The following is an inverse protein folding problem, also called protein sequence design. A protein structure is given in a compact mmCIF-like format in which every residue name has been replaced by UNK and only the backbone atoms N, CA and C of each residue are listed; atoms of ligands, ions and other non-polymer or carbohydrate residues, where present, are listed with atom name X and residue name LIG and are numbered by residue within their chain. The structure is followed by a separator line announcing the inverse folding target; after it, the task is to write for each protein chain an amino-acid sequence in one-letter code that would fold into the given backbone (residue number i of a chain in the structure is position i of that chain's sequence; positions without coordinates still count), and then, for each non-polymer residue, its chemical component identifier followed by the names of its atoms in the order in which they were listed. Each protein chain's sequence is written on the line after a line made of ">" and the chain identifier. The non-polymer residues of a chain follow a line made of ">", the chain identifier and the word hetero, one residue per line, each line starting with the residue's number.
data_IF_606412153929
#
_entry.id   IF_606412153929
#
_cell.length_a   1.000
_cell.length_b   1.000
_cell.length_c   1.000
_cell.angle_alpha   90.00
_cell.angle_beta   90.00
_cell.angle_gamma   90.00
#
_symmetry.space_group_name_H-M   'P 1'
#
loop_
_entity.id
_entity.type
_entity.pdbx_description
1 polymer ?
#
# COMPACT_ATOMS: atom_id res chain seq x y z
N UNK A 1 -18.82 0.39 -31.75
CA UNK A 1 -17.49 0.02 -32.33
C UNK A 1 -16.74 1.62 -32.60
N UNK A 2 -16.46 2.50 -30.41
CA UNK A 2 -16.00 4.17 -30.58
C UNK A 2 -14.60 3.92 -31.61
N UNK A 3 -14.18 4.53 -32.28
CA UNK A 3 -13.00 5.36 -33.16
C UNK A 3 -12.53 6.30 -32.13
N UNK A 4 -12.09 5.92 -30.31
CA UNK A 4 -11.14 6.36 -29.97
C UNK A 4 -9.60 6.29 -30.34
N UNK A 5 -9.40 7.46 -31.07
CA UNK A 5 -8.26 7.60 -31.26
C UNK A 5 -7.16 7.88 -30.60
N UNK A 6 -5.87 7.00 -30.07
CA UNK A 6 -4.84 7.03 -29.53
C UNK A 6 -4.15 8.44 -29.18
N UNK A 7 -3.76 8.90 -27.76
CA UNK A 7 -3.72 9.90 -27.67
C UNK A 7 -1.44 10.18 -27.41
N UNK A 8 -1.33 10.46 -28.35
CA UNK A 8 0.52 10.08 -28.80
C UNK A 8 0.91 11.83 -27.97
N UNK A 9 1.86 10.85 -26.86
CA UNK A 9 2.54 11.50 -25.61
C UNK A 9 3.74 11.19 -25.82
N UNK A 10 4.65 10.84 -26.82
CA UNK A 10 6.11 9.94 -26.70
C UNK A 10 6.89 9.97 -25.42
N UNK A 11 6.77 11.31 -25.07
CA UNK A 11 8.17 11.72 -24.00
C UNK A 11 7.35 11.56 -22.69
N UNK A 12 5.99 11.10 -22.67
CA UNK A 12 5.27 11.00 -21.10
C UNK A 12 5.48 10.03 -20.57
N UNK A 13 6.44 10.30 -19.11
CA UNK A 13 7.19 9.32 -18.25
C UNK A 13 6.52 9.41 -16.98
N UNK A 14 5.25 10.83 -17.12
CA UNK A 14 5.19 11.15 -15.85
C UNK A 14 3.62 11.03 -15.87
N UNK A 15 2.92 10.54 -14.78
CA UNK A 15 1.63 10.80 -14.70
C UNK A 15 1.39 10.76 -13.74
N UNK A 16 0.51 11.94 -13.40
CA UNK A 16 0.08 12.88 -11.70
C UNK A 16 -1.59 13.02 -12.27
N UNK A 17 -2.44 12.64 -11.92
CA UNK A 17 -3.84 12.68 -12.19
C UNK A 17 -4.64 12.48 -11.12
N UNK A 18 -5.76 13.49 -10.42
CA UNK A 18 -6.96 13.42 -9.80
C UNK A 18 -8.25 13.02 -10.87
N UNK A 19 -8.99 11.91 -10.14
CA UNK A 19 -10.30 11.37 -11.30
C UNK A 19 -10.96 11.39 -10.14
N UNK A 20 -12.34 11.85 -10.63
CA UNK A 20 -13.67 11.84 -10.21
C UNK A 20 -14.03 10.25 -9.89
N UNK A 21 -13.55 9.74 -11.10
CA UNK A 21 -14.26 7.92 -11.23
C UNK A 21 -13.28 7.18 -11.76
N UNK A 22 -13.27 5.87 -11.82
CA UNK A 22 -12.14 4.81 -11.87
C UNK A 22 -12.09 4.46 -13.26
N UNK A 23 -12.98 4.54 -13.94
CA UNK A 23 -13.53 4.23 -15.52
C UNK A 23 -13.14 5.55 -16.27
N UNK A 24 -12.60 6.85 -15.49
CA UNK A 24 -11.95 7.91 -16.79
C UNK A 24 -10.55 7.38 -16.61
N UNK A 25 -10.03 6.87 -15.43
CA UNK A 25 -8.50 6.54 -15.50
C UNK A 25 -8.32 5.27 -16.63
N UNK A 26 -8.97 4.36 -16.66
CA UNK A 26 -9.24 3.20 -17.25
C UNK A 26 -9.41 3.63 -18.99
N UNK A 27 -10.02 4.84 -19.04
CA UNK A 27 -10.28 5.15 -20.52
C UNK A 27 -9.05 5.87 -20.29
N UNK A 28 -8.49 7.03 -19.76
CA UNK A 28 -7.24 7.49 -20.13
C UNK A 28 -5.78 6.60 -20.24
N UNK A 29 -5.79 5.68 -20.23
CA UNK A 29 -4.66 4.29 -19.70
C UNK A 29 -4.98 3.80 -21.44
N UNK A 30 -6.49 3.54 -21.60
CA UNK A 30 -6.56 2.88 -22.89
C UNK A 30 -6.42 3.53 -24.12
N UNK A 31 -6.46 5.09 -23.70
CA UNK A 31 -6.46 5.98 -24.83
C UNK A 31 -4.61 6.74 -24.83
N UNK A 32 -4.11 6.09 -23.93
CA UNK A 32 -2.11 6.00 -23.53
C UNK A 32 -1.45 5.31 -24.01
N UNK A 33 -2.36 3.97 -24.53
CA UNK A 33 -1.83 3.20 -25.03
C UNK A 33 -1.24 3.02 -26.73
N UNK A 34 0.29 2.64 -26.72
CA UNK A 34 0.30 2.28 -28.25
C UNK A 34 -0.81 1.08 -28.29
N UNK A 35 -0.60 1.10 -29.83
CA UNK A 35 -1.10 0.02 -30.50
C UNK A 35 0.20 -1.19 -30.50
N UNK A 36 1.04 -1.30 -30.51
CA UNK A 36 2.33 -2.22 -31.09
C UNK A 36 3.41 -2.43 -29.43
N UNK A 37 3.32 -1.37 -28.39
CA UNK A 37 4.25 -1.48 -27.72
C UNK A 37 3.54 -1.17 -26.24
N UNK A 38 4.10 -1.54 -25.30
CA UNK A 38 3.69 -0.96 -23.41
C UNK A 38 4.37 0.49 -23.28
N UNK A 39 4.07 1.21 -22.67
CA UNK A 39 4.29 2.65 -22.43
C UNK A 39 5.46 2.18 -21.41
N UNK A 40 6.47 3.32 -21.66
CA UNK A 40 7.72 3.77 -20.68
C UNK A 40 7.31 4.24 -19.57
N UNK A 41 6.06 4.11 -18.47
CA UNK A 41 5.90 4.89 -17.44
C UNK A 41 7.32 4.92 -16.23
N UNK A 42 7.37 5.77 -15.68
CA UNK A 42 8.57 5.80 -14.70
C UNK A 42 7.81 6.19 -13.34
N UNK A 43 6.43 7.18 -13.61
CA UNK A 43 5.79 7.51 -12.31
C UNK A 43 4.49 6.95 -12.90
N UNK A 44 3.61 6.60 -12.11
CA UNK A 44 2.17 6.87 -12.11
C UNK A 44 1.23 7.27 -10.59
N UNK A 45 0.77 8.45 -10.61
CA UNK A 45 -0.25 8.63 -9.30
C UNK A 45 -1.68 8.66 -9.70
N UNK A 46 -2.34 8.11 -9.10
CA UNK A 46 -3.51 8.03 -9.47
C UNK A 46 -4.56 8.71 -8.04
N UNK A 47 -5.52 9.48 -7.84
CA UNK A 47 -5.90 9.64 -6.97
C UNK A 47 -7.22 9.83 -7.19
N UNK A 48 -8.92 9.33 -6.48
CA UNK A 48 -9.82 8.96 -6.67
C UNK A 48 -10.73 9.37 -5.74
N UNK A 49 -11.89 10.68 -6.29
CA UNK A 49 -12.78 11.28 -5.08
C UNK A 49 -14.05 9.95 -4.56
N UNK A 50 -13.82 8.66 -5.40
CA UNK A 50 -14.46 8.26 -4.86
C UNK A 50 -14.14 6.50 -4.48
N UNK A 51 -15.40 5.75 -4.06
CA UNK A 51 -15.17 4.49 -3.99
C UNK A 51 -14.83 4.17 -5.17
N UNK A 52 -13.65 2.75 -4.85
CA UNK A 52 -13.50 2.32 -6.42
C UNK A 52 -13.96 0.58 -6.26
N UNK A 53 -15.10 -0.37 -6.89
CA UNK A 53 -15.10 -1.33 -6.35
C UNK A 53 -13.93 -2.21 -6.86
N UNK A 54 -14.26 -3.88 -6.37
CA UNK A 54 -13.29 -4.88 -6.44
C UNK A 54 -13.14 -5.18 -8.44
N UNK A 55 -14.16 -5.12 -8.74
CA UNK A 55 -14.28 -5.17 -10.26
C UNK A 55 -13.69 -4.15 -11.09
N UNK A 56 -13.87 -2.64 -10.82
CA UNK A 56 -13.12 -1.91 -11.02
C UNK A 56 -11.53 -1.60 -11.12
N UNK A 57 -11.39 -2.31 -9.67
CA UNK A 57 -9.99 -2.31 -9.47
C UNK A 57 -9.13 -3.52 -10.42
N UNK A 58 -10.21 -4.58 -10.46
CA UNK A 58 -9.13 -5.88 -11.18
C UNK A 58 -9.24 -5.64 -12.87
N UNK A 59 -10.32 -4.47 -13.24
CA UNK A 59 -10.42 -4.02 -14.31
C UNK A 59 -8.82 -3.08 -14.73
N UNK A 60 -8.54 -2.03 -13.50
CA UNK A 60 -7.74 -1.38 -13.79
C UNK A 60 -6.67 -1.81 -13.72
N UNK A 61 -6.21 -2.82 -13.49
CA UNK A 61 -4.84 -3.64 -12.74
C UNK A 61 -4.61 -4.79 -14.67
N UNK A 62 -5.68 -5.06 -14.69
CA UNK A 62 -5.20 -5.71 -16.47
C UNK A 62 -5.26 -4.11 -17.22
N UNK A 63 -5.77 -3.36 -16.89
CA UNK A 63 -5.63 -2.17 -18.20
C UNK A 63 -3.78 -1.43 -17.86
N UNK A 64 -3.26 -1.71 -16.52
CA UNK A 64 -2.19 -1.00 -16.18
C UNK A 64 -1.10 -2.32 -16.91
N UNK A 65 -1.22 -2.97 -16.73
CA UNK A 65 -0.27 -4.67 -16.91
C UNK A 65 -0.28 -4.40 -18.84
N UNK A 66 -1.39 -4.10 -19.26
CA UNK A 66 -1.52 -4.23 -20.75
C UNK A 66 -0.96 -2.50 -21.26
N UNK A 67 -1.08 -1.79 -20.82
CA UNK A 67 -0.46 -0.37 -21.42
C UNK A 67 1.14 -0.15 -20.24
N UNK A 68 1.50 -0.27 -19.65
CA UNK A 68 2.65 0.16 -18.99
C UNK A 68 3.84 -0.80 -18.90
N UNK A 69 4.84 -0.54 -19.34
CA UNK A 69 5.77 -1.50 -19.14
C UNK A 69 6.75 -1.85 -17.81
N UNK A 70 6.56 -3.02 -17.45
CA UNK A 70 7.01 -3.97 -16.02
C UNK A 70 8.24 -3.43 -15.60
N UNK A 71 9.22 -2.82 -16.63
CA UNK A 71 10.15 -2.77 -16.15
C UNK A 71 10.92 -1.58 -16.08
N UNK A 72 10.23 -0.45 -16.38
CA UNK A 72 10.44 1.20 -16.15
C UNK A 72 9.65 1.85 -14.52
N UNK A 73 8.50 0.99 -14.32
CA UNK A 73 7.64 1.68 -13.12
C UNK A 73 8.44 1.87 -12.50
N UNK A 74 8.53 2.93 -11.43
CA UNK A 74 9.31 3.10 -10.27
C UNK A 74 8.76 3.70 -9.02
N UNK A 75 7.68 4.16 -9.53
CA UNK A 75 6.73 4.85 -8.55
C UNK A 75 5.23 4.51 -8.54
N UNK A 76 4.52 4.02 -8.07
CA UNK A 76 2.73 4.05 -8.45
C UNK A 76 2.51 4.10 -6.88
N UNK A 77 1.42 4.85 -6.74
CA UNK A 77 0.55 5.74 -6.23
C UNK A 77 -1.17 5.13 -6.81
N UNK A 78 -1.98 4.63 -6.03
CA UNK A 78 -2.99 4.67 -6.17
C UNK A 78 -3.77 4.61 -4.68
N UNK A 79 -4.51 6.59 -4.74
CA UNK A 79 -5.26 6.48 -3.73
C UNK A 79 -7.17 6.63 -4.04
N UNK A 80 -7.52 6.35 -2.89
CA UNK A 80 -9.01 6.33 -3.13
C UNK A 80 -9.62 6.85 -2.06
N UNK A 81 -9.88 8.21 -1.65
CA UNK A 81 -10.51 8.80 -0.57
C UNK A 81 -11.86 9.06 -1.14
N UNK A 82 -12.66 7.85 -1.43
CA UNK A 82 -14.28 7.77 -0.96
C UNK A 82 -14.48 8.16 0.13
N UNK A 83 -16.43 8.45 0.67
CA UNK A 83 -16.47 8.48 1.67
C UNK A 83 -16.42 7.06 2.15
N UNK A 84 -15.87 7.18 2.84
CA UNK A 84 -16.29 5.71 4.32
C UNK A 84 -17.59 4.95 4.30
N UNK A 85 -17.96 4.14 3.51
CA UNK A 85 -19.31 3.25 3.54
C UNK A 85 -19.77 3.26 4.80
N UNK A 86 -20.58 3.74 5.38
CA UNK A 86 -20.94 3.72 6.85
C UNK A 86 -21.66 2.35 7.10
N UNK A 87 -21.13 1.55 7.94
CA UNK A 87 -21.59 0.54 7.78
C UNK A 87 -23.58 0.08 7.88
N UNK A 88 -24.09 0.94 7.71
CA UNK A 88 -25.38 -0.09 7.60
C UNK A 88 -25.21 -0.54 6.41
N UNK A 89 -24.50 -0.39 5.08
CA UNK A 89 -24.86 -1.11 4.14
C UNK A 89 -24.11 -2.46 4.13
N UNK A 90 -24.13 -3.34 4.75
CA UNK A 90 -23.77 -4.84 4.77
C UNK A 90 -22.07 -5.24 4.67
N UNK A 91 -20.92 -5.23 5.29
CA UNK A 91 -19.38 -5.50 5.24
C UNK A 91 -18.86 -5.94 3.56
N UNK A 92 -18.58 -5.33 2.90
CA UNK A 92 -18.49 -6.25 1.70
C UNK A 92 -17.59 -7.13 1.66
N UNK A 93 -17.96 -8.32 0.84
CA UNK A 93 -16.57 -9.39 0.92
C UNK A 93 -15.71 -9.11 0.18
N UNK A 94 -14.46 -8.42 1.06
CA UNK A 94 -13.08 -8.00 0.81
C UNK A 94 -11.85 -9.21 0.31
N UNK A 95 -11.39 -9.09 -0.23
CA UNK A 95 -10.28 -10.05 -0.93
C UNK A 95 -9.18 -9.94 -0.38
N UNK A 96 -8.47 -10.76 0.20
CA UNK A 96 -6.85 -10.25 0.48
C UNK A 96 -6.16 -9.92 -0.23
N UNK A 97 -5.50 -8.65 -0.09
CA UNK A 97 -4.79 -8.15 -1.29
C UNK A 97 -3.59 -8.65 -1.29
N UNK A 98 -3.13 -9.73 -0.86
CA UNK A 98 -2.06 -10.50 -1.32
C UNK A 98 -2.54 -11.97 -2.91
N UNK A 99 -4.05 -12.02 -2.36
CA UNK A 99 -4.70 -12.74 -3.74
C UNK A 99 -5.05 -11.47 -4.93
N UNK A 100 -5.62 -10.21 -4.66
CA UNK A 100 -5.76 -9.42 -5.41
C UNK A 100 -4.90 -8.34 -6.34
N UNK A 101 -3.91 -8.29 -5.25
CA UNK A 101 -2.96 -6.99 -5.93
C UNK A 101 -1.25 -7.34 -6.43
N UNK A 102 -1.81 -9.16 -6.15
CA UNK A 102 -0.45 -10.29 -6.59
C UNK A 102 -0.09 -9.55 -8.54
N UNK A 103 -1.30 -8.99 -9.43
CA UNK A 103 -0.70 -8.68 -10.45
C UNK A 103 0.30 -7.55 -10.52
N UNK A 104 0.88 -6.02 -9.78
CA UNK A 104 1.50 -5.77 -9.43
C UNK A 104 3.08 -6.43 -9.15
N UNK A 105 3.19 -7.52 -8.88
CA UNK A 105 4.66 -7.54 -8.67
C UNK A 105 5.74 -8.08 -10.08
N UNK A 106 4.71 -8.10 -10.82
CA UNK A 106 5.10 -7.44 -12.37
C UNK A 106 6.08 -6.54 -12.39
N UNK A 107 5.74 -5.65 -11.60
CA UNK A 107 6.02 -4.43 -11.87
C UNK A 107 7.88 -4.29 -11.05
N UNK A 108 9.09 -4.82 -11.92
CA UNK A 108 10.02 -5.41 -11.16
C UNK A 108 10.91 -3.95 -10.32
N UNK A 109 10.97 -2.90 -11.14
CA UNK A 109 11.84 -1.79 -10.81
C UNK A 109 10.81 -0.46 -9.81
N UNK A 110 10.09 -1.41 -8.90
CA UNK A 110 8.97 -0.44 -7.90
C UNK A 110 10.39 0.13 -6.71
N UNK A 111 10.32 1.65 -6.59
CA UNK A 111 11.10 2.22 -5.40
C UNK A 111 10.03 2.25 -4.63
N UNK A 112 9.00 3.25 -5.33
CA UNK A 112 7.94 3.95 -4.16
C UNK A 112 6.61 3.41 -4.77
N UNK A 113 5.84 2.76 -4.00
CA UNK A 113 4.90 1.94 -3.62
C UNK A 113 3.46 2.66 -2.45
N UNK A 114 2.90 3.31 -3.04
CA UNK A 114 1.47 3.66 -2.36
C UNK A 114 0.07 2.96 -2.24
N UNK A 115 -0.90 2.69 -1.39
CA UNK A 115 -1.58 2.46 -1.74
C UNK A 115 -3.00 2.73 -0.72
N UNK A 116 -3.83 3.37 -0.76
CA UNK A 116 -4.95 3.90 -0.01
C UNK A 116 -6.63 3.58 -0.13
N UNK A 117 -7.02 3.36 0.87
CA UNK A 117 -8.78 3.32 0.42
C UNK A 117 -9.32 2.21 -0.72
N UNK A 118 -8.10 1.24 -0.70
CA UNK A 118 -8.85 0.04 -2.00
C UNK A 118 -9.86 -0.60 -1.00
N UNK A 119 -10.96 -1.74 -1.81
CA UNK A 119 -11.73 -2.46 -1.75
C UNK A 119 -10.65 -3.88 -1.14
N UNK A 120 -9.85 -3.88 -0.94
CA UNK A 120 -9.02 -5.13 -0.14
C UNK A 120 -8.40 -4.87 1.02
N UNK A 121 -8.63 -6.23 1.79
CA UNK A 121 -8.32 -6.42 3.25
C UNK A 121 -6.54 -6.37 2.99
N UNK A 122 -5.57 -5.99 3.39
CA UNK A 122 -4.43 -5.67 3.70
C UNK A 122 -3.89 -7.03 4.35
N UNK A 123 -3.04 -7.52 4.00
CA UNK A 123 -3.02 -8.91 4.62
C UNK A 123 -1.37 -9.07 5.29
N UNK A 124 -0.56 -9.65 6.17
CA UNK A 124 0.44 -10.07 6.26
C UNK A 124 1.57 -10.55 4.96
N UNK A 125 0.30 -11.51 4.14
CA UNK A 125 0.75 -12.49 2.92
C UNK A 125 1.62 -11.24 2.00
N UNK A 126 0.72 -10.04 2.16
CA UNK A 126 1.05 -9.35 0.92
C UNK A 126 2.26 -8.19 1.04
N UNK A 127 2.23 -8.04 2.49
CA UNK A 127 3.14 -7.28 3.25
C UNK A 127 4.78 -8.42 2.67
N UNK A 128 4.75 -9.92 3.35
CA UNK A 128 6.11 -10.09 2.93
C UNK A 128 6.38 -10.73 1.49
N UNK A 129 4.95 -10.58 0.42
CA UNK A 129 5.35 -10.49 -1.10
C UNK A 129 6.18 -9.24 -1.48
N UNK A 130 5.59 -8.07 -1.11
CA UNK A 130 6.01 -6.65 -1.43
C UNK A 130 7.33 -6.84 -0.73
N UNK A 131 8.13 -7.27 -0.27
CA UNK A 131 9.03 -7.25 1.01
C UNK A 131 10.42 -7.92 0.08
N UNK A 132 9.69 -8.96 -0.37
CA UNK A 132 10.80 -9.94 -1.09
C UNK A 132 10.86 -10.01 -2.61
N UNK A 133 9.96 -9.33 -3.59
CA UNK A 133 9.46 -9.36 -4.92
C UNK A 133 9.89 -7.05 -5.26
N UNK A 134 10.24 -6.95 -4.37
CA UNK A 134 10.68 -5.14 -4.65
C UNK A 134 12.15 -4.96 -3.72
N UNK A 135 13.20 -5.63 -3.73
CA UNK A 135 14.03 -5.26 -3.03
C UNK A 135 14.82 -3.42 -2.95
N UNK A 136 14.88 -2.84 -4.26
CA UNK A 136 14.88 -1.87 -4.28
C UNK A 136 13.51 -1.00 -3.50
N UNK A 137 12.87 -1.17 -3.03
CA UNK A 137 11.50 -0.42 -2.04
C UNK A 137 12.51 0.16 -0.88
N UNK A 138 12.14 2.00 -1.32
CA UNK A 138 12.64 2.77 -0.73
C UNK A 138 11.22 3.41 0.00
N UNK A 139 10.07 3.63 -0.84
CA UNK A 139 8.46 3.78 0.14
C UNK A 139 7.75 3.18 0.13
N UNK A 140 7.12 3.25 1.30
CA UNK A 140 6.37 1.55 1.23
C UNK A 140 4.93 1.91 2.10
N UNK A 141 3.88 2.58 1.32
CA UNK A 141 2.51 3.29 2.02
C UNK A 141 1.42 2.53 1.93
N UNK A 142 0.50 1.58 2.98
CA UNK A 142 -0.30 0.74 2.93
C UNK A 142 -1.76 1.31 3.77
N UNK A 143 -2.32 2.12 3.35
CA UNK A 143 -3.65 2.37 4.32
C UNK A 143 -4.84 1.79 3.51
N UNK A 144 -5.60 1.89 4.89
CA UNK A 144 -6.94 1.56 4.45
C UNK A 144 -7.68 2.58 5.19
N UNK A 145 -8.92 2.79 3.67
CA UNK A 145 -9.91 3.47 4.59
C UNK A 145 -11.06 3.26 5.59
N UNK A 146 -10.76 2.28 5.90
CA UNK A 146 -12.22 1.53 6.71
C UNK A 146 -11.31 0.30 7.73
N UNK A 147 -10.76 0.93 8.85
CA UNK A 147 -10.89 -0.24 10.34
C UNK A 147 -10.30 -1.31 10.36
N UNK A 148 -11.62 -2.16 9.53
CA UNK A 148 -11.47 -3.43 9.78
C UNK A 148 -10.75 -3.81 8.63
N UNK A 149 -10.55 -3.43 7.43
CA UNK A 149 -9.63 -3.91 6.24
C UNK A 149 -8.19 -3.98 6.38
N UNK A 150 -7.23 -3.64 7.54
CA UNK A 150 -6.53 -4.49 7.64
C UNK A 150 -6.31 -5.23 8.47
N UNK A 151 -5.67 -6.80 7.87
CA UNK A 151 -5.38 -7.96 8.40
C UNK A 151 -4.08 -7.89 8.93
N UNK A 152 -3.00 -6.67 8.80
CA UNK A 152 -1.46 -6.91 9.36
C UNK A 152 -1.59 -6.64 10.55
N UNK A 153 -0.52 -7.41 10.88
CA UNK A 153 0.07 -8.03 11.94
C UNK A 153 1.76 -6.81 12.33
N UNK A 154 2.23 -6.28 13.91
CA UNK A 154 3.31 -5.85 13.61
C UNK A 154 4.49 -7.11 13.66
N UNK A 155 4.06 -8.38 13.33
CA UNK A 155 4.67 -9.69 13.16
C UNK A 155 4.66 -9.53 11.67
N UNK A 156 3.94 -9.37 11.01
CA UNK A 156 4.05 -9.47 9.65
C UNK A 156 4.65 -8.36 8.88
N UNK A 157 5.24 -7.13 9.77
CA UNK A 157 6.12 -6.15 9.27
C UNK A 157 7.44 -6.60 9.33
N UNK A 158 7.52 -8.03 10.04
CA UNK A 158 9.37 -8.60 10.06
C UNK A 158 9.82 -8.62 8.70
N UNK A 159 9.33 -9.32 7.74
CA UNK A 159 9.61 -9.92 6.51
C UNK A 159 10.40 -8.13 5.64
N UNK A 160 9.71 -6.85 5.94
CA UNK A 160 10.00 -5.94 5.50
C UNK A 160 11.63 -5.53 6.31
N UNK A 161 11.22 -5.48 7.36
CA UNK A 161 12.65 -5.33 8.24
C UNK A 161 13.98 -6.31 7.86
N UNK A 162 13.93 -7.34 7.22
CA UNK A 162 14.87 -7.96 7.01
C UNK A 162 15.47 -8.15 5.54
N UNK A 163 14.54 -7.78 4.08
CA UNK A 163 14.71 -8.13 3.33
C UNK A 163 14.39 -6.63 2.35
N UNK A 164 13.70 -5.66 3.30
CA UNK A 164 13.91 -4.23 2.18
C UNK A 164 15.32 -3.22 3.05
N UNK A 165 16.20 -3.60 2.54
CA UNK A 165 17.35 -2.67 3.16
C UNK A 165 17.48 -0.80 2.99
N UNK A 166 16.71 -1.01 1.89
CA UNK A 166 16.34 0.48 1.15
C UNK A 166 15.51 1.22 1.78
N UNK A 167 14.93 0.65 2.63
CA UNK A 167 13.61 0.98 2.98
C UNK A 167 13.50 2.41 4.12
N UNK A 168 13.54 3.77 3.29
CA UNK A 168 13.31 5.15 3.77
C UNK A 168 12.16 5.59 4.71
N UNK A 169 11.13 4.91 4.29
CA UNK A 169 10.03 5.67 4.74
C UNK A 169 8.74 4.44 4.69
N UNK A 170 8.19 4.37 6.06
CA UNK A 170 7.12 2.97 5.70
C UNK A 170 5.77 3.39 6.77
N UNK A 171 4.66 3.60 6.20
CA UNK A 171 3.22 3.95 6.61
C UNK A 171 2.38 2.86 6.36
N UNK A 172 1.85 2.25 7.33
CA UNK A 172 1.32 1.07 7.12
C UNK A 172 -0.01 1.51 8.32
N UNK A 173 -1.55 0.82 7.81
CA UNK A 173 -2.48 0.56 8.96
C UNK A 173 -1.73 -1.07 9.56
N UNK A 174 -2.06 -0.84 10.93
CA UNK A 174 -2.17 -2.33 11.15
C UNK A 174 -3.53 -2.68 12.22
N UNK A 175 -4.25 -3.55 11.74
CA UNK A 175 -5.73 -4.08 12.34
C UNK A 175 -5.58 -4.48 13.73
N UNK A 176 -4.38 -5.25 14.05
CA UNK A 176 -4.65 -5.83 14.80
C UNK A 176 -2.98 -6.00 15.77
N UNK A 177 -3.37 -6.22 16.92
CA UNK A 177 -2.28 -6.04 18.18
C UNK A 177 -1.97 -7.61 19.26
N UNK A 178 -1.43 -8.13 19.25
CA UNK A 178 -1.10 -9.15 20.23
C UNK A 178 -1.61 -8.73 21.45
N UNK A 179 -2.66 -9.29 22.09
CA UNK A 179 -3.03 -8.88 23.65
C UNK A 179 -2.85 -10.25 24.61
N UNK A 180 -1.86 -10.10 25.73
CA UNK A 180 -1.34 -8.89 25.82
C UNK A 180 -0.09 -8.82 25.08
N UNK A 181 0.21 -7.67 24.70
CA UNK A 181 1.91 -7.28 24.16
C UNK A 181 2.86 -8.10 25.21
N UNK A 182 2.99 -9.16 25.28
CA UNK A 182 4.28 -9.71 26.03
C UNK A 182 5.34 -8.90 24.90
N UNK A 183 6.43 -8.63 25.96
CA UNK A 183 8.25 -8.63 25.74
C UNK A 183 8.16 -9.68 24.81
N UNK A 184 9.21 -9.59 23.83
CA UNK A 184 9.56 -10.49 23.11
C UNK A 184 10.97 -11.63 24.07
N UNK A 185 10.75 -12.59 23.69
CA UNK A 185 12.12 -14.05 23.50
C UNK A 185 13.12 -12.91 23.67
N UNK A 186 14.10 -12.41 24.86
CA UNK A 186 15.16 -12.14 24.13
C UNK A 186 16.07 -13.11 23.26
N UNK A 187 16.14 -12.35 21.66
CA UNK A 187 16.90 -12.48 20.56
C UNK A 187 17.52 -11.64 19.96
N UNK A 188 18.39 -10.77 20.16
CA UNK A 188 18.35 -9.47 19.17
C UNK A 188 18.56 -10.52 17.25
N UNK A 189 17.09 -10.49 16.72
CA UNK A 189 17.27 -10.77 15.06
C UNK A 189 18.18 -9.51 14.90
N UNK A 190 19.21 -10.08 14.39
CA UNK A 190 20.73 -9.53 13.38
C UNK A 190 19.95 -8.86 12.58
N UNK A 191 19.73 -7.75 12.28
CA UNK A 191 19.18 -7.10 11.86
C UNK A 191 20.26 -5.99 11.01
N UNK A 192 21.70 -6.49 10.47
CA UNK A 192 22.67 -5.76 9.93
C UNK A 192 22.50 -4.78 9.35
N UNK A 193 23.73 -3.52 9.93
CA UNK A 193 23.49 -2.01 9.28
C UNK A 193 22.96 -1.55 8.17
N UNK A 194 21.89 -0.95 8.56
CA UNK A 194 20.89 -0.06 7.37
C UNK A 194 22.00 1.20 6.76
N UNK A 195 22.28 1.53 5.65
CA UNK A 195 22.81 2.50 5.12
C UNK A 195 22.32 3.51 5.10
N UNK A 196 20.92 3.88 5.17
CA UNK A 196 19.89 4.46 4.82
C UNK A 196 18.77 4.78 6.70
N UNK A 197 18.62 6.10 6.74
CA UNK A 197 17.26 6.07 7.71
C UNK A 197 16.19 5.89 7.17
N UNK A 198 15.50 5.04 8.48
CA UNK A 198 13.83 4.75 8.32
C UNK A 198 13.36 5.61 9.25
N UNK A 199 12.25 5.74 8.40
CA UNK A 199 10.69 6.17 9.57
C UNK A 199 9.70 5.45 8.85
N UNK A 200 9.24 5.15 10.76
CA UNK A 200 7.73 4.33 10.50
C UNK A 200 6.69 4.77 10.85
N UNK A 201 5.60 5.02 10.23
CA UNK A 201 4.77 5.66 10.65
C UNK A 201 3.21 3.95 10.51
N UNK A 202 3.02 4.24 11.56
CA UNK A 202 1.40 3.49 11.91
C UNK A 202 0.72 3.87 12.24
N UNK A 203 -0.43 3.66 11.88
CA UNK A 203 -2.15 3.80 11.62
C UNK A 203 -2.49 2.50 12.27
N UNK A 204 -3.32 2.98 13.54
CA UNK A 204 -4.35 2.10 13.81
C UNK A 204 -6.06 2.28 13.74
N UNK A 205 -6.63 1.91 13.01
CA UNK A 205 -7.77 2.72 12.64
C UNK A 205 -8.78 2.10 13.59
N UNK A 206 -9.21 2.60 14.81
CA UNK A 206 -10.23 2.16 15.72
C UNK A 206 -11.82 2.44 15.62
N UNK A 207 -12.39 1.59 15.85
CA UNK A 207 -14.16 1.48 15.68
C UNK A 207 -14.79 1.75 16.55
N UNK A 208 -15.23 3.02 16.00
CA UNK A 208 -16.34 3.12 17.40
C UNK A 208 -15.93 4.31 18.33
N UNK A 209 -16.76 5.53 18.66
CA UNK A 209 -16.60 6.51 19.30
C UNK A 209 -15.97 6.30 20.59
N UNK A 210 -15.63 4.83 21.36
CA UNK A 210 -14.85 4.36 22.03
C UNK A 210 -12.94 4.99 21.93
N UNK A 211 -12.85 6.07 21.91
CA UNK A 211 -11.50 6.55 22.31
C UNK A 211 -11.29 6.42 23.69
N UNK A 212 -11.84 4.70 23.91
CA UNK A 212 -11.12 4.25 25.45
C UNK A 212 -9.57 4.85 25.21
N UNK A 213 -9.81 5.69 26.14
CA UNK A 213 -8.34 6.29 26.57
C UNK A 213 -7.26 5.26 26.62
N UNK A 214 -6.83 5.59 25.41
CA UNK A 214 -5.60 3.87 25.13
C UNK A 214 -5.19 4.41 26.33
N UNK A 215 -4.62 3.15 26.68
CA UNK A 215 -3.45 3.29 28.29
C UNK A 215 -2.59 4.16 28.08
N UNK A 216 -1.48 5.10 28.47
CA UNK A 216 -0.36 5.14 28.19
C UNK A 216 0.80 4.02 27.98
N UNK A 217 0.24 2.70 29.00
CA UNK A 217 0.81 2.06 28.83
C UNK A 217 0.67 0.67 27.79
N UNK A 218 -0.21 0.61 27.43
CA UNK A 218 -0.43 0.29 25.57
C UNK A 218 0.06 0.75 24.73
N UNK A 219 0.00 2.03 24.56
CA UNK A 219 0.71 2.78 23.51
C UNK A 219 2.25 2.70 23.49
N UNK A 220 2.90 3.02 24.47
CA UNK A 220 4.21 2.25 25.02
C UNK A 220 4.54 1.11 24.38
N UNK A 221 3.84 0.31 25.44
CA UNK A 221 4.55 -0.85 24.65
C UNK A 221 4.43 -1.33 23.13
N UNK A 222 3.22 -0.80 22.95
CA UNK A 222 2.95 -0.71 21.05
C UNK A 222 4.07 -0.68 20.15
N UNK A 223 4.49 1.08 20.93
CA UNK A 223 5.55 1.31 19.91
C UNK A 223 7.62 0.98 20.24
N UNK A 224 7.37 0.63 21.30
CA UNK A 224 8.02 -0.97 21.81
C UNK A 224 8.22 -2.08 21.16
N UNK A 225 7.05 -2.66 20.18
CA UNK A 225 7.16 -4.12 19.66
C UNK A 225 7.49 -3.31 18.42
N UNK A 226 7.26 -2.33 17.67
CA UNK A 226 7.98 -1.41 16.78
C UNK A 226 8.94 -1.30 16.75
N UNK A 227 10.17 -0.65 17.97
CA UNK A 227 11.20 -0.18 17.99
C UNK A 227 12.17 -1.79 17.98
N UNK A 228 11.42 -2.95 18.14
CA UNK A 228 12.18 -4.33 17.95
C UNK A 228 12.09 -4.66 16.93
N UNK A 229 11.45 -4.52 15.64
CA UNK A 229 10.97 -4.47 14.56
C UNK A 229 11.60 -3.73 13.35
N UNK A 230 11.91 -2.37 13.88
CA UNK A 230 12.92 -1.66 13.45
C UNK A 230 13.95 -1.05 14.44
N UNK A 231 14.96 -1.42 15.13
CA UNK A 231 15.72 -0.98 15.67
C UNK A 231 16.91 0.13 15.34
N UNK A 232 16.67 0.33 13.70
CA UNK A 232 17.55 1.15 13.45
C UNK A 232 16.61 2.30 12.76
N UNK A 233 15.35 2.10 13.14
CA UNK A 233 14.49 3.47 12.47
C UNK A 233 15.07 4.70 13.28
N UNK A 234 14.87 5.84 12.45
CA UNK A 234 15.20 7.41 12.99
C UNK A 234 14.11 7.65 13.44
N UNK A 235 12.91 7.59 13.15
CA UNK A 235 11.49 7.85 14.11
C UNK A 235 10.58 6.61 13.77
N UNK A 236 9.64 6.74 15.07
CA UNK A 236 8.90 5.48 14.95
C UNK A 236 7.23 6.39 15.40
N UNK A 237 6.31 6.33 14.86
CA UNK A 237 5.19 7.35 14.98
C UNK A 237 4.28 5.75 14.88
N UNK A 238 3.28 6.58 16.19
CA UNK A 238 1.59 5.61 16.27
C UNK A 238 0.67 6.70 16.49
N UNK A 239 -0.22 5.99 15.54
CA UNK A 239 -1.52 7.17 15.53
C UNK A 239 -2.59 6.49 15.36
N UNK A 240 -3.52 6.96 16.29
CA UNK A 240 -5.07 5.91 16.66
C UNK A 240 -5.60 7.12 15.87
N UNK A 241 -6.24 6.26 14.63
CA UNK A 241 -7.93 7.61 14.36
C UNK A 241 -9.38 6.43 14.22
#
# INVERSE_FOLDING_TARGET
>A
MDNTVPLEFPSLQHLDWAVYNPSEALTLLLLLRPPDRTREFKTLSLYYDSVITTTELNAFLDTLLTTCSTQTLFSFLLDADGPILEESDGIPVLHSASSYLHPLFQFSHIEEFRIGGLPVQLDDAFVAAVATTWPRLRVLHLYTGIPMMSAITPAGLRPLARESRRLEDLGVSIGSWPCPILPPPHGHADMGRRDVPLSVHVHHPVIGGSRSREDGMQRAARLQSLWEIFPNAVDVEYYIS
#
